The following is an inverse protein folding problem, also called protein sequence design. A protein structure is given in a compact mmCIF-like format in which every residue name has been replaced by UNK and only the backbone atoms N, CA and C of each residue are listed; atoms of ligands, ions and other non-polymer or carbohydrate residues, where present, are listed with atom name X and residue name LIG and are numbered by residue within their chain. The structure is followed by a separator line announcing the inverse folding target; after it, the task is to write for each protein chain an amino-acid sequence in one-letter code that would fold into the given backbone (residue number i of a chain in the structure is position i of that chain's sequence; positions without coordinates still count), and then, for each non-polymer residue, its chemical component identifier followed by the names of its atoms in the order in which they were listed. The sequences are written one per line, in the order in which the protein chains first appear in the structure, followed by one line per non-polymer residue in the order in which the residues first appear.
data_IF_405917986872
#
_entry.id   IF_405917986872
#
_cell.length_a   1.000
_cell.length_b   1.000
_cell.length_c   1.000
_cell.angle_alpha   90.00
_cell.angle_beta   90.00
_cell.angle_gamma   90.00
#
_symmetry.space_group_name_H-M   'P 1'
#
loop_
_entity.id
_entity.type
_entity.pdbx_description
1 polymer ?
#
# COMPACT_ATOMS: atom_id res chain seq x y z
N UNK A 1 2.20 -32.80 -3.68
CA UNK A 1 1.12 -31.78 -4.46
C UNK A 1 1.83 -30.55 -4.22
N UNK A 2 2.15 -30.38 -5.50
CA UNK A 2 3.01 -28.76 -5.57
C UNK A 2 2.22 -28.03 -5.73
N UNK A 3 2.93 -27.09 -4.43
CA UNK A 3 2.68 -25.32 -3.75
C UNK A 3 2.44 -24.35 -4.68
N UNK A 4 1.42 -23.95 -5.66
CA UNK A 4 1.41 -22.69 -6.21
C UNK A 4 2.40 -22.02 -5.67
N UNK A 5 3.82 -21.27 -6.00
CA UNK A 5 4.56 -20.20 -5.92
C UNK A 5 3.15 -18.93 -5.62
N UNK A 6 3.53 -18.32 -5.18
CA UNK A 6 2.74 -16.57 -4.83
C UNK A 6 2.68 -15.96 -5.39
N UNK A 7 2.77 -16.18 -7.17
CA UNK A 7 3.18 -15.07 -8.00
C UNK A 7 1.06 -14.83 -8.29
N UNK A 8 1.34 -13.39 -7.75
CA UNK A 8 0.09 -12.40 -7.67
C UNK A 8 -0.68 -12.40 -6.70
N UNK A 9 -1.23 -10.88 -5.94
CA UNK A 9 -2.58 -10.31 -5.06
C UNK A 9 -3.23 -10.97 -5.12
N UNK A 10 -3.92 -12.21 -5.06
CA UNK A 10 -5.42 -12.29 -5.29
C UNK A 10 -6.15 -10.88 -4.43
N UNK A 11 -6.74 -10.75 -4.66
CA UNK A 11 -7.90 -9.31 -4.18
C UNK A 11 -8.33 -9.89 -3.02
N UNK A 12 -7.24 -9.54 -1.97
CA UNK A 12 -7.73 -9.92 -0.41
C UNK A 12 -7.81 -8.48 0.50
N UNK A 13 -9.04 -8.43 1.67
CA UNK A 13 -9.19 -7.60 2.07
C UNK A 13 -8.34 -8.14 3.74
N UNK A 14 -7.42 -7.18 3.75
CA UNK A 14 -6.55 -7.82 5.38
C UNK A 14 -7.59 -7.17 6.28
N UNK A 15 -7.67 -5.91 6.35
CA UNK A 15 -8.57 -5.46 7.40
C UNK A 15 -10.04 -4.89 6.56
N UNK A 16 -11.08 -5.34 6.91
CA UNK A 16 -12.51 -4.47 6.31
C UNK A 16 -12.96 -4.28 7.44
N UNK A 17 -13.96 -2.73 7.21
CA UNK A 17 -14.56 -2.00 7.74
C UNK A 17 -16.04 -2.17 7.48
N UNK A 18 -16.72 -3.22 7.31
CA UNK A 18 -17.94 -3.48 6.86
C UNK A 18 -18.72 -3.22 8.54
N UNK A 19 -19.94 -2.53 8.26
CA UNK A 19 -20.80 -2.07 8.90
C UNK A 19 -20.29 -0.86 10.05
N UNK A 20 -19.09 -0.56 9.53
CA UNK A 20 -18.62 1.02 10.19
C UNK A 20 -19.99 1.83 10.07
N UNK A 21 -20.37 2.80 10.79
CA UNK A 21 -21.26 4.04 10.63
C UNK A 21 -20.80 4.98 10.06
N UNK A 22 -19.35 5.05 9.31
CA UNK A 22 -18.58 6.50 8.96
C UNK A 22 -18.97 6.05 7.00
N UNK A 23 -19.39 5.21 6.85
CA UNK A 23 -19.39 4.73 5.47
C UNK A 23 -21.15 3.84 5.13
N UNK A 24 -21.17 3.28 6.00
CA UNK A 24 -23.00 2.38 6.16
C UNK A 24 -22.70 1.10 5.04
N UNK A 25 -21.61 0.83 5.01
CA UNK A 25 -21.21 -0.34 4.47
C UNK A 25 -22.23 -1.52 4.90
N UNK A 26 -23.28 -2.51 4.40
CA UNK A 26 -23.74 -3.32 4.88
C UNK A 26 -22.76 -4.66 4.76
N UNK A 27 -22.14 -5.03 3.94
CA UNK A 27 -21.08 -5.91 3.95
C UNK A 27 -19.52 -5.50 3.59
N UNK A 28 -18.47 -6.22 3.49
CA UNK A 28 -16.97 -5.82 2.93
C UNK A 28 -16.92 -5.38 1.86
N UNK A 29 -16.37 -4.77 1.85
CA UNK A 29 -15.71 -3.95 0.24
C UNK A 29 -14.91 -4.92 -1.05
N UNK A 30 -14.58 -6.13 -0.49
CA UNK A 30 -13.92 -7.30 -1.04
C UNK A 30 -15.22 -7.90 -2.32
N UNK A 31 -16.64 -8.06 -1.49
CA UNK A 31 -18.19 -8.25 -2.10
C UNK A 31 -18.30 -7.53 -3.03
N UNK A 32 -18.43 -6.23 -3.46
CA UNK A 32 -18.08 -5.11 -3.86
C UNK A 32 -17.50 -5.45 -5.48
N UNK A 33 -15.97 -5.62 -5.16
CA UNK A 33 -14.73 -5.91 -6.17
C UNK A 33 -15.39 -7.07 -6.71
N UNK A 34 -15.63 -8.37 -6.03
CA UNK A 34 -15.67 -9.47 -6.47
C UNK A 34 -16.83 -9.55 -7.98
N UNK A 35 -18.08 -9.09 -8.11
CA UNK A 35 -19.23 -9.11 -9.29
C UNK A 35 -18.03 -8.29 -9.94
N UNK A 36 -16.91 -8.16 -10.14
CA UNK A 36 -16.32 -7.16 -11.36
C UNK A 36 -15.77 -8.15 -12.01
N UNK A 37 -16.40 -8.60 -13.21
CA UNK A 37 -15.83 -9.38 -14.41
C UNK A 37 -16.28 -8.90 -16.05
N UNK A 38 -15.77 -8.03 -16.10
CA UNK A 38 -15.86 -7.41 -17.31
C UNK A 38 -15.72 -8.81 -18.37
N UNK A 39 -14.71 -9.50 -18.43
CA UNK A 39 -14.70 -10.73 -19.24
C UNK A 39 -15.36 -11.88 -18.58
N UNK A 40 -16.41 -12.55 -19.01
CA UNK A 40 -17.28 -13.63 -18.61
C UNK A 40 -16.19 -14.90 -18.98
N UNK A 41 -14.97 -14.87 -19.94
CA UNK A 41 -14.12 -15.90 -20.07
C UNK A 41 -12.83 -16.49 -19.48
N UNK A 42 -13.15 -15.01 -18.69
CA UNK A 42 -11.77 -15.27 -17.78
C UNK A 42 -12.27 -16.03 -16.35
N UNK A 43 -11.17 -16.66 -15.94
CA UNK A 43 -11.60 -16.90 -14.80
C UNK A 43 -11.12 -15.66 -13.63
N UNK A 44 -11.51 -15.74 -12.02
CA UNK A 44 -11.48 -14.74 -11.18
C UNK A 44 -10.08 -14.66 -11.03
N UNK A 45 -8.70 -15.82 -10.84
CA UNK A 45 -7.62 -15.58 -11.02
C UNK A 45 -6.99 -15.32 -11.45
N UNK A 46 -7.70 -14.69 -12.93
CA UNK A 46 -6.70 -13.42 -13.75
C UNK A 46 -6.70 -12.14 -13.61
N UNK A 47 -7.85 -11.69 -12.67
CA UNK A 47 -7.77 -10.23 -12.12
C UNK A 47 -7.36 -10.59 -10.95
N UNK A 48 -6.51 -8.96 -11.05
CA UNK A 48 -5.22 -9.02 -9.72
C UNK A 48 -5.14 -7.13 -9.47
N UNK A 49 -5.43 -7.42 -8.03
CA UNK A 49 -5.31 -6.26 -7.02
C UNK A 49 -3.64 -5.43 -7.30
N UNK A 50 -3.34 -4.27 -7.77
CA UNK A 50 -2.49 -3.09 -8.06
C UNK A 50 -2.40 -2.16 -6.50
N UNK A 51 -3.28 -1.93 -6.68
CA UNK A 51 -3.45 -0.53 -5.34
C UNK A 51 -4.43 -0.23 -5.43
N UNK A 52 -5.03 1.24 -4.33
CA UNK A 52 -5.81 1.69 -3.96
C UNK A 52 -5.78 3.04 -3.67
N UNK A 53 -6.35 4.27 -3.89
CA UNK A 53 -6.52 5.95 -3.17
C UNK A 53 -7.68 6.24 -3.39
N UNK A 54 -7.85 6.65 -2.53
CA UNK A 54 -8.91 7.57 -2.16
C UNK A 54 -10.29 6.62 -2.46
N UNK A 55 -10.47 5.66 -2.09
CA UNK A 55 -11.67 4.55 -2.87
C UNK A 55 -11.68 3.98 -4.24
N UNK A 56 -10.80 4.82 -4.89
CA UNK A 56 -10.76 3.90 -6.05
C UNK A 56 -9.93 2.52 -5.96
N UNK A 57 -10.01 2.04 -6.85
CA UNK A 57 -9.06 0.53 -7.00
C UNK A 57 -8.53 0.65 -8.48
N UNK A 58 -6.98 0.08 -8.36
CA UNK A 58 -6.72 -0.03 -9.63
C UNK A 58 -6.69 -2.16 -9.93
N UNK A 59 -7.08 -2.20 -10.83
CA UNK A 59 -7.02 -4.00 -11.65
C UNK A 59 -5.91 -3.78 -12.41
N UNK A 60 -5.27 -4.99 -12.16
CA UNK A 60 -4.44 -5.45 -13.61
C UNK A 60 -5.21 -6.88 -14.10
N UNK A 61 -5.45 -6.92 -15.27
CA UNK A 61 -6.05 -8.36 -16.05
C UNK A 61 -4.76 -8.81 -16.99
N UNK A 62 -4.44 -10.07 -16.79
CA UNK A 62 -3.51 -10.49 -17.38
C UNK A 62 -4.02 -11.53 -18.22
N UNK A 63 -3.86 -11.88 -19.07
CA UNK A 63 -4.26 -12.69 -20.44
C UNK A 63 -2.99 -13.28 -20.69
N UNK A 64 -3.36 -14.95 -20.73
CA UNK A 64 -2.46 -16.23 -20.72
C UNK A 64 -2.14 -15.75 -22.63
N UNK A 65 -2.50 -15.10 -22.98
CA UNK A 65 -2.21 -15.17 -24.43
C UNK A 65 -1.20 -13.87 -24.51
N UNK A 66 -0.39 -14.49 -25.43
CA UNK A 66 1.04 -13.42 -25.10
C UNK A 66 1.37 -12.09 -26.20
N UNK A 67 -0.01 -11.96 -26.81
CA UNK A 67 -0.16 -10.97 -27.72
C UNK A 67 -1.19 -10.01 -26.77
N UNK A 68 -1.37 -10.85 -25.88
CA UNK A 68 -2.45 -9.53 -25.34
C UNK A 68 -1.47 -8.68 -24.01
N UNK A 69 -1.70 -7.69 -23.91
CA UNK A 69 -0.82 -6.82 -23.10
C UNK A 69 -1.42 -6.89 -21.79
N UNK A 70 -1.28 -6.48 -20.85
CA UNK A 70 -1.93 -5.64 -19.79
C UNK A 70 -3.02 -5.44 -19.80
N UNK A 71 -4.09 -5.30 -19.39
CA UNK A 71 -5.17 -4.43 -19.41
C UNK A 71 -5.40 -3.90 -18.04
N UNK A 72 -5.51 -2.33 -17.83
CA UNK A 72 -5.75 -1.49 -16.60
C UNK A 72 -6.82 -1.13 -16.29
N UNK A 73 -7.84 -1.42 -15.13
CA UNK A 73 -8.86 -0.96 -14.71
C UNK A 73 -8.59 0.07 -13.25
N UNK A 74 -9.17 1.34 -13.28
CA UNK A 74 -9.39 2.00 -12.43
C UNK A 74 -10.94 2.17 -12.01
N UNK A 75 -11.41 2.00 -10.57
CA UNK A 75 -12.92 2.11 -10.80
C UNK A 75 -13.42 2.14 -8.72
N UNK A 76 -14.67 2.74 -8.90
CA UNK A 76 -15.02 2.71 -7.48
C UNK A 76 -16.00 1.42 -7.76
N UNK A 77 -15.96 0.44 -6.54
CA UNK A 77 -16.06 -0.90 -6.28
C UNK A 77 -17.41 -0.93 -5.82
N UNK A 78 -17.72 0.17 -4.75
CA UNK A 78 -19.00 0.62 -4.09
C UNK A 78 -20.30 1.11 -5.09
N UNK A 79 -19.38 1.74 -6.46
CA UNK A 79 -20.66 2.30 -7.35
C UNK A 79 -20.86 1.57 -8.70
N UNK A 80 -19.76 0.35 -8.60
CA UNK A 80 -19.87 -0.49 -9.72
C UNK A 80 -19.21 0.05 -11.22
N UNK A 81 -18.64 1.35 -10.83
CA UNK A 81 -18.10 2.44 -11.78
C UNK A 81 -16.40 1.56 -12.53
N UNK A 82 -16.21 1.32 -13.41
CA UNK A 82 -15.06 1.13 -13.77
C UNK A 82 -14.88 2.00 -14.90
N UNK A 83 -12.97 2.42 -15.27
CA UNK A 83 -12.88 3.08 -16.42
C UNK A 83 -11.78 1.76 -17.17
N UNK A 84 -11.61 1.71 -18.12
CA UNK A 84 -10.68 0.78 -18.85
C UNK A 84 -9.63 1.93 -19.60
N UNK A 85 -8.46 1.23 -18.70
CA UNK A 85 -7.02 2.24 -19.18
C UNK A 85 -6.69 1.90 -20.74
N UNK A 86 -6.28 2.95 -21.64
CA UNK A 86 -5.78 2.78 -22.84
C UNK A 86 -4.42 2.38 -22.26
N UNK A 87 -3.95 1.57 -23.29
CA UNK A 87 -2.34 0.52 -22.94
C UNK A 87 -1.31 1.53 -23.37
N UNK A 88 -0.15 1.40 -22.05
CA UNK A 88 0.67 2.67 -22.28
C UNK A 88 1.71 2.94 -23.76
N UNK A 89 1.74 3.70 -24.07
CA UNK A 89 2.62 3.90 -24.80
C UNK A 89 3.99 3.07 -25.49
N UNK A 90 4.26 2.47 -26.54
CA UNK A 90 4.82 1.01 -26.74
C UNK A 90 6.42 1.28 -26.02
N UNK A 91 6.83 0.11 -25.77
CA UNK A 91 8.63 0.16 -24.73
C UNK A 91 9.31 0.24 -25.69
N UNK A 92 9.12 -0.27 -26.92
CA UNK A 92 9.91 -0.76 -28.20
C UNK A 92 11.53 -0.25 -28.19
N UNK A 93 12.40 0.81 -27.52
CA UNK A 93 13.42 1.37 -27.55
C UNK A 93 14.06 0.75 -26.20
N UNK A 94 13.84 -0.02 -25.42
CA UNK A 94 14.04 -0.50 -23.99
C UNK A 94 14.81 -1.61 -24.59
N UNK A 95 16.18 -2.41 -24.07
CA UNK A 95 16.51 -3.68 -24.87
C UNK A 95 15.89 -4.60 -23.23
N UNK A 96 15.10 -4.88 -22.52
CA UNK A 96 14.39 -5.50 -21.76
C UNK A 96 12.91 -5.09 -21.45
N UNK A 97 12.62 -5.81 -22.75
CA UNK A 97 10.70 -5.34 -22.52
C UNK A 97 9.88 -6.28 -21.13
N UNK A 98 10.06 -6.39 -19.94
CA UNK A 98 9.21 -6.36 -18.79
C UNK A 98 8.36 -6.06 -18.79
N UNK A 99 7.09 -6.24 -19.28
CA UNK A 99 5.43 -5.22 -19.31
C UNK A 99 5.53 -4.97 -18.24
N UNK A 100 5.46 -2.98 -18.33
CA UNK A 100 5.46 -2.22 -17.64
C UNK A 100 4.35 -2.44 -17.09
N UNK A 101 4.62 -2.96 -15.04
CA UNK A 101 3.94 -3.26 -14.37
C UNK A 101 3.06 -1.74 -13.80
N UNK A 102 2.27 -1.44 -13.64
CA UNK A 102 1.36 -0.71 -12.88
C UNK A 102 2.13 -0.62 -11.17
N UNK A 103 3.01 0.34 -10.86
CA UNK A 103 3.37 0.98 -9.38
C UNK A 103 2.81 1.59 -9.17
N UNK A 104 1.54 2.55 -9.51
CA UNK A 104 0.81 3.48 -8.51
C UNK A 104 -0.27 3.61 -8.93
N UNK A 105 -1.13 4.12 -7.84
CA UNK A 105 -2.48 5.14 -8.24
C UNK A 105 -2.16 6.62 -7.52
N UNK A 106 -2.54 7.52 -7.74
CA UNK A 106 -2.54 8.44 -7.17
C UNK A 106 -4.13 9.10 -7.73
N UNK A 107 -4.56 9.88 -6.51
CA UNK A 107 -5.94 10.94 -6.54
C UNK A 107 -5.60 11.99 -6.45
N UNK A 108 -6.14 13.08 -7.05
CA UNK A 108 -6.22 14.57 -6.42
C UNK A 108 -7.80 14.55 -5.82
N UNK A 109 -8.54 14.94 -4.87
CA UNK A 109 -9.12 15.26 -3.82
C UNK A 109 -9.83 16.82 -3.54
N UNK A 110 -11.18 16.60 -4.36
CA UNK A 110 -11.23 18.49 -4.19
C UNK A 110 -12.60 18.44 -3.53
N UNK A 111 -12.98 19.41 -2.80
CA UNK A 111 -13.72 19.24 -1.35
C UNK A 111 -14.80 17.81 -1.04
N UNK A 112 -13.66 16.84 -0.69
CA UNK A 112 -14.20 15.88 0.01
C UNK A 112 -14.24 14.64 -1.01
N UNK A 113 -14.08 14.85 -2.38
CA UNK A 113 -14.20 14.19 -4.08
C UNK A 113 -12.95 13.81 -4.35
N UNK A 114 -12.98 12.73 -5.04
CA UNK A 114 -12.44 12.07 -6.25
C UNK A 114 -12.48 13.32 -7.35
N UNK A 115 -11.46 14.00 -7.78
CA UNK A 115 -11.91 15.06 -8.75
C UNK A 115 -11.02 14.65 -9.87
N UNK A 116 -9.56 13.97 -9.36
CA UNK A 116 -9.24 13.55 -11.11
C UNK A 116 -7.83 11.54 -10.19
N UNK A 117 -7.66 11.11 -11.01
CA UNK A 117 -6.33 10.09 -10.69
C UNK A 117 -5.38 10.44 -12.04
N UNK A 118 -4.36 9.66 -11.49
CA UNK A 118 -3.07 9.42 -12.14
C UNK A 118 -2.74 7.86 -11.77
N UNK A 119 -2.78 7.37 -12.99
CA UNK A 119 -1.73 5.64 -12.97
C UNK A 119 -0.54 5.91 -13.72
N UNK A 120 0.11 5.09 -12.82
CA UNK A 120 2.02 5.22 -12.89
C UNK A 120 2.05 3.97 -13.40
N UNK A 121 3.27 3.79 -14.73
CA UNK A 121 3.49 2.27 -14.96
C UNK A 121 5.26 2.53 -14.83
N UNK A 122 5.82 2.05 -13.78
CA UNK A 122 7.45 1.61 -14.62
C UNK A 122 7.93 1.54 -15.98
N UNK A 123 8.80 2.46 -16.16
CA UNK A 123 8.97 2.08 -17.54
C UNK A 123 10.98 1.86 -17.49
N UNK A 124 11.42 1.94 -16.08
CA UNK A 124 12.94 1.40 -16.37
C UNK A 124 13.71 2.55 -15.55
N UNK A 125 14.73 2.33 -15.08
CA UNK A 125 15.84 3.08 -14.14
C UNK A 125 17.15 2.67 -14.90
N UNK A 126 17.75 4.13 -15.10
CA UNK A 126 18.94 3.93 -15.40
C UNK A 126 20.00 5.10 -14.34
N UNK A 127 21.18 4.39 -14.49
CA UNK A 127 22.44 5.42 -13.66
C UNK A 127 22.64 6.68 -14.69
N UNK A 128 22.51 7.83 -14.17
CA UNK A 128 23.63 9.12 -14.49
C UNK A 128 25.19 8.41 -14.73
N UNK A 129 25.79 9.11 -14.88
CA UNK A 129 27.13 9.61 -15.23
C UNK A 129 27.71 9.44 -13.84
N UNK A 130 28.57 9.02 -13.26
CA UNK A 130 29.40 8.84 -11.87
C UNK A 130 29.36 10.02 -11.54
N UNK A 131 29.75 11.24 -12.36
CA UNK A 131 29.62 12.41 -11.41
C UNK A 131 28.34 13.77 -11.36
N UNK A 132 27.31 12.85 -11.47
CA UNK A 132 25.84 13.48 -10.73
C UNK A 132 25.34 12.82 -10.03
N UNK A 133 26.00 11.64 -9.15
CA UNK A 133 25.52 10.52 -8.66
C UNK A 133 23.73 10.63 -8.28
N UNK A 134 23.38 10.87 -9.57
CA UNK A 134 21.62 10.67 -9.20
C UNK A 134 21.21 9.19 -10.22
N UNK A 135 19.64 8.94 -10.29
CA UNK A 135 19.45 8.29 -10.92
C UNK A 135 17.88 8.70 -11.66
N UNK A 136 17.86 8.42 -12.79
CA UNK A 136 16.70 8.18 -13.69
C UNK A 136 15.89 7.29 -13.22
N UNK A 137 14.70 7.78 -13.02
CA UNK A 137 13.55 6.78 -13.07
C UNK A 137 12.76 7.23 -13.88
N UNK A 138 12.35 6.76 -15.15
CA UNK A 138 11.19 6.61 -16.34
C UNK A 138 9.95 6.26 -15.80
N UNK A 139 8.52 6.70 -16.20
CA UNK A 139 7.54 6.56 -15.92
C UNK A 139 6.69 6.79 -17.13
N UNK A 140 5.53 6.18 -17.33
CA UNK A 140 4.49 6.44 -17.91
C UNK A 140 3.49 6.51 -17.40
N UNK A 141 2.84 7.96 -16.95
CA UNK A 141 1.59 8.19 -16.43
C UNK A 141 0.42 8.97 -17.19
N UNK A 142 -0.47 8.29 -17.30
CA UNK A 142 -1.87 8.06 -17.60
C UNK A 142 -3.05 8.85 -16.15
N UNK A 143 -3.67 10.21 -16.91
CA UNK A 143 -4.17 11.26 -16.48
C UNK A 143 -5.61 10.97 -16.68
N UNK A 144 -6.79 10.76 -15.83
CA UNK A 144 -7.94 10.97 -15.97
C UNK A 144 -8.88 12.69 -16.41
N UNK A 145 -7.56 13.21 -16.15
CA UNK A 145 -8.12 14.80 -17.08
C UNK A 145 -7.84 15.06 -18.13
N UNK A 146 -7.00 13.89 -19.01
CA UNK A 146 -6.37 14.41 -20.27
C UNK A 146 -7.39 13.00 -21.14
N UNK A 147 -7.29 11.94 -20.61
CA UNK A 147 -7.17 10.56 -20.88
C UNK A 147 -6.06 10.17 -21.82
N UNK A 148 -5.29 11.02 -21.32
CA UNK A 148 -3.85 10.79 -22.31
C UNK A 148 -2.76 10.03 -20.83
N UNK A 149 -1.48 9.44 -22.46
CA UNK A 149 -0.56 9.17 -21.32
C UNK A 149 0.76 10.51 -21.55
N UNK A 150 1.16 10.38 -20.81
CA UNK A 150 2.20 11.63 -20.70
C UNK A 150 3.99 10.60 -20.12
N UNK A 151 5.02 10.59 -20.92
CA UNK A 151 6.27 10.60 -20.51
C UNK A 151 6.81 11.15 -19.49
N UNK A 152 7.34 10.69 -18.12
CA UNK A 152 8.19 11.54 -17.34
C UNK A 152 9.81 10.81 -17.00
N UNK A 153 10.65 12.14 -16.77
CA UNK A 153 12.06 11.43 -16.12
C UNK A 153 11.85 12.41 -15.14
N UNK A 154 12.29 11.06 -13.58
CA UNK A 154 12.40 11.82 -12.15
C UNK A 154 13.58 11.12 -12.27
N UNK A 155 14.13 12.53 -11.26
CA UNK A 155 15.89 12.67 -10.76
C UNK A 155 15.37 11.72 -9.48
N UNK A 156 16.41 11.08 -8.98
CA UNK A 156 16.18 10.49 -7.39
C UNK A 156 18.06 10.58 -7.16
N UNK A 157 18.01 11.01 -5.73
CA UNK A 157 19.20 10.23 -5.09
C UNK A 157 20.24 9.56 -5.24
N UNK A 158 18.49 8.55 -5.13
CA UNK A 158 18.61 6.80 -4.92
C UNK A 158 18.03 6.16 -6.03
N UNK A 159 18.37 5.19 -6.16
CA UNK A 159 18.28 3.99 -7.27
C UNK A 159 16.74 3.73 -6.74
N UNK A 160 15.07 3.97 -7.36
CA UNK A 160 13.93 3.48 -7.49
C UNK A 160 14.23 2.02 -8.45
N UNK A 161 13.57 0.78 -7.64
CA UNK A 161 13.45 -0.05 -7.41
C UNK A 161 11.81 -0.83 -7.36
N UNK A 162 11.17 -0.92 -7.94
CA UNK A 162 9.84 -0.98 -8.27
C UNK A 162 9.52 -2.40 -8.50
N UNK A 163 9.25 -3.24 -6.91
CA UNK A 163 9.15 -4.66 -6.77
C UNK A 163 7.59 -5.12 -7.03
N UNK A 164 7.18 -6.16 -7.30
CA UNK A 164 5.80 -6.58 -7.60
C UNK A 164 5.37 -7.37 -5.77
N UNK A 165 6.36 -6.85 -4.79
CA UNK A 165 5.86 -7.60 -3.56
C UNK A 165 5.32 -6.07 -2.85
N UNK A 166 5.64 -5.18 -2.67
CA UNK A 166 5.35 -3.73 -2.52
C UNK A 166 4.82 -3.14 -2.52
N UNK A 167 3.67 -2.89 -2.59
CA UNK A 167 2.47 -2.13 -2.85
C UNK A 167 2.89 -0.64 -2.53
N UNK A 168 2.81 0.17 -3.04
CA UNK A 168 3.38 1.90 -2.75
C UNK A 168 2.14 2.38 -1.43
N UNK A 169 2.56 3.09 -1.20
CA UNK A 169 1.62 4.06 -0.46
C UNK A 169 0.83 5.21 -0.89
N UNK A 170 -0.06 5.44 -1.26
CA UNK A 170 -0.53 6.90 -1.86
C UNK A 170 -1.00 8.00 -0.73
N UNK A 171 -1.01 8.88 -0.80
CA UNK A 171 -1.65 9.85 0.03
C UNK A 171 -1.51 10.82 -0.40
N UNK A 172 -2.90 11.96 -0.63
CA UNK A 172 -2.51 13.08 -0.84
C UNK A 172 -1.73 13.65 -2.23
N UNK A 173 -1.92 12.78 -3.40
CA UNK A 173 -1.30 13.20 -4.63
C UNK A 173 -0.30 12.50 -4.92
N UNK A 174 0.92 12.24 -3.23
CA UNK A 174 1.71 11.43 -3.13
C UNK A 174 1.96 10.23 -3.39
N UNK A 175 2.86 9.87 -3.96
CA UNK A 175 3.09 7.83 -3.96
C UNK A 175 5.00 8.11 -3.40
N UNK A 176 4.36 7.26 -1.82
CA UNK A 176 5.48 6.71 -1.25
C UNK A 176 5.84 5.33 -1.55
N UNK A 177 7.22 5.26 -1.93
CA UNK A 177 7.93 3.69 -2.30
C UNK A 177 8.96 4.02 -1.36
N UNK A 178 8.85 2.27 -1.20
CA UNK A 178 10.01 1.46 0.09
C UNK A 178 10.98 1.02 -0.87
N UNK A 179 12.41 1.52 -0.48
CA UNK A 179 13.57 1.46 -0.94
C UNK A 179 13.64 0.17 -0.34
N UNK A 180 14.00 -0.93 -1.16
CA UNK A 180 14.70 -2.04 -0.25
C UNK A 180 16.52 -1.54 -0.77
N UNK A 181 17.13 -1.50 0.50
CA UNK A 181 18.53 -1.32 -0.03
C UNK A 181 19.06 -3.04 0.07
N UNK A 182 19.90 -2.92 -1.29
CA UNK A 182 20.92 -4.18 -0.99
C UNK A 182 21.97 -4.22 -0.29
N UNK A 183 22.80 -2.99 0.44
CA UNK A 183 23.55 -3.10 1.35
C UNK A 183 22.74 -3.16 2.64
N UNK A 184 22.98 -3.81 3.47
CA UNK A 184 22.56 -3.75 4.57
C UNK A 184 23.24 -2.39 5.82
N UNK A 185 24.04 -1.94 5.32
CA UNK A 185 24.93 -1.12 6.12
C UNK A 185 24.35 0.60 5.57
N UNK A 186 23.58 0.93 4.86
CA UNK A 186 22.71 2.11 4.30
C UNK A 186 21.44 1.77 4.97
N UNK A 187 21.32 3.80 5.52
CA UNK A 187 19.64 4.00 5.66
C UNK A 187 19.07 3.43 5.52
N UNK A 188 18.01 3.02 5.63
CA UNK A 188 16.23 2.29 4.71
C UNK A 188 15.68 4.05 4.93
N UNK A 189 15.26 4.15 3.54
CA UNK A 189 14.38 4.90 3.00
C UNK A 189 12.82 5.42 2.17
N UNK A 190 12.69 5.82 2.25
CA UNK A 190 11.18 6.57 1.68
C UNK A 190 11.14 7.33 0.40
N UNK A 191 11.22 6.56 -0.79
CA UNK A 191 10.77 7.41 -1.97
C UNK A 191 9.42 8.07 -2.61
N UNK A 192 9.42 9.97 -2.51
CA UNK A 192 8.55 10.10 -2.32
C UNK A 192 8.14 10.96 -3.61
N UNK A 193 7.20 11.58 -4.22
CA UNK A 193 7.19 12.04 -5.78
C UNK A 193 5.44 12.62 -5.72
N UNK A 194 5.49 13.50 -5.79
CA UNK A 194 4.17 14.64 -6.27
C UNK A 194 3.74 14.19 -7.68
N UNK A 195 3.02 13.58 -8.32
CA UNK A 195 2.43 13.09 -9.81
C UNK A 195 1.77 14.16 -10.41
N UNK A 196 1.24 15.18 -9.33
CA UNK A 196 0.80 16.63 -9.73
C UNK A 196 1.24 17.78 -9.66
N UNK A 197 2.60 17.65 -8.96
CA UNK A 197 3.24 18.90 -9.24
C UNK A 197 3.97 19.24 -10.20
N UNK A 198 5.23 20.41 -10.20
CA UNK A 198 5.56 20.16 -11.41
C UNK A 198 6.83 19.74 -10.98
N UNK A 199 7.62 19.18 -10.04
CA UNK A 199 8.95 19.02 -9.44
C UNK A 199 9.06 17.19 -10.49
N UNK A 200 10.61 17.40 -10.90
CA UNK A 200 10.83 16.47 -11.42
C UNK A 200 12.01 15.92 -10.60
N UNK A 201 12.05 15.82 -9.02
CA UNK A 201 12.73 15.22 -8.40
C UNK A 201 12.02 14.63 -7.20
N UNK A 202 12.66 13.52 -7.01
CA UNK A 202 12.09 12.34 -5.87
C UNK A 202 12.82 12.85 -4.35
N UNK A 203 11.60 13.15 -3.48
CA UNK A 203 12.11 13.15 -2.31
C UNK A 203 12.84 12.32 -1.39
N UNK A 204 13.78 12.34 -0.98
CA UNK A 204 14.42 10.93 -0.21
C UNK A 204 14.20 11.56 1.16
N UNK A 205 13.26 10.31 2.15
CA UNK A 205 12.72 10.72 3.39
C UNK A 205 13.93 9.38 3.84
N UNK A 206 13.91 9.79 5.40
CA UNK A 206 14.93 8.65 5.83
C UNK A 206 14.01 8.36 6.84
N UNK A 207 13.87 6.93 7.23
CA UNK A 207 13.18 6.20 8.47
C UNK A 207 13.48 7.21 9.74
N UNK A 208 12.56 6.90 10.67
CA UNK A 208 12.61 7.37 12.08
C UNK A 208 13.86 6.48 12.69
N UNK A 209 13.97 5.49 12.66
CA UNK A 209 15.00 4.73 13.59
C UNK A 209 15.90 4.06 12.42
N UNK A 210 17.16 4.47 12.37
CA UNK A 210 18.42 3.22 11.68
C UNK A 210 18.32 1.90 11.43
N UNK A 211 18.95 1.53 10.26
CA UNK A 211 18.76 0.16 9.97
C UNK A 211 19.04 -0.52 11.18
N UNK A 212 17.80 -1.83 12.06
CA UNK A 212 18.00 -2.89 12.51
C UNK A 212 17.28 -3.93 12.19
N UNK A 213 17.84 -5.54 12.37
CA UNK A 213 17.50 -6.33 11.45
C UNK A 213 16.50 -6.91 12.43
N UNK A 214 16.18 -6.74 13.83
CA UNK A 214 14.74 -6.64 14.57
C UNK A 214 14.34 -6.07 14.35
N UNK A 215 14.03 -4.87 13.74
CA UNK A 215 12.66 -3.63 13.62
C UNK A 215 11.72 -4.59 12.94
N UNK A 216 10.58 -4.13 13.04
CA UNK A 216 9.21 -4.72 12.39
C UNK A 216 8.64 -3.54 12.17
N UNK A 217 8.51 -3.21 10.97
CA UNK A 217 7.69 -2.20 10.56
C UNK A 217 6.42 -2.67 9.70
N UNK A 218 5.46 -1.09 10.05
CA UNK A 218 4.69 -0.91 8.73
C UNK A 218 4.31 0.55 8.69
N UNK A 219 4.43 0.76 7.25
CA UNK A 219 3.74 2.16 6.65
C UNK A 219 2.49 1.85 6.32
N UNK A 220 1.12 3.06 7.12
CA UNK A 220 0.17 2.91 7.22
C UNK A 220 -0.18 4.55 7.33
N UNK A 221 -2.02 4.50 6.91
CA UNK A 221 -2.24 6.14 7.23
C UNK A 221 -3.53 5.90 8.07
N UNK A 222 -3.51 7.13 8.39
CA UNK A 222 -4.45 7.30 9.15
C UNK A 222 -5.10 8.80 9.61
N UNK A 223 -6.18 9.40 9.78
CA UNK A 223 -6.59 10.74 9.24
C UNK A 223 -5.87 11.78 8.50
N UNK A 224 -5.73 10.91 7.07
CA UNK A 224 -4.69 11.50 6.20
C UNK A 224 -3.45 11.88 6.66
N UNK A 225 -2.89 11.42 7.50
CA UNK A 225 -1.39 11.31 7.55
C UNK A 225 -0.45 9.59 7.17
N UNK A 226 0.66 9.81 6.70
CA UNK A 226 1.78 8.81 6.91
C UNK A 226 2.06 8.67 7.96
N UNK A 227 1.36 7.20 8.57
CA UNK A 227 2.01 7.01 9.67
C UNK A 227 3.13 5.77 9.43
N UNK A 228 4.36 5.80 10.19
CA UNK A 228 5.33 4.69 10.57
C UNK A 228 4.94 3.88 12.12
N UNK A 229 4.85 2.88 11.85
CA UNK A 229 4.85 2.05 13.22
C UNK A 229 5.98 1.05 13.13
N UNK A 230 6.38 1.41 14.42
CA UNK A 230 7.77 0.65 14.59
C UNK A 230 7.38 -0.50 15.89
N UNK A 231 8.00 -1.59 15.85
CA UNK A 231 8.08 -2.42 16.86
C UNK A 231 9.55 -3.16 16.88
N UNK A 232 10.53 -2.59 17.79
CA UNK A 232 11.81 -2.91 17.90
C UNK A 232 11.94 -2.90 19.73
N UNK A 233 12.92 -4.19 20.03
CA UNK A 233 13.12 -4.83 21.38
C UNK A 233 11.56 -4.58 22.21
N UNK A 234 10.29 -5.35 21.57
CA UNK A 234 9.47 -5.00 22.57
C UNK A 234 8.96 -3.50 22.73
N UNK A 235 9.51 -2.47 22.28
CA UNK A 235 8.82 -0.91 22.45
C UNK A 235 8.33 -0.47 21.24
N UNK A 236 6.84 -0.25 20.74
CA UNK A 236 6.28 0.37 20.14
C UNK A 236 6.28 1.92 20.00
N UNK A 237 6.49 2.07 18.76
CA UNK A 237 6.13 3.87 18.69
C UNK A 237 6.06 3.77 17.08
N UNK A 238 4.75 5.22 17.50
CA UNK A 238 3.94 5.35 16.12
C UNK A 238 4.41 7.21 15.82
N UNK A 239 5.33 7.14 14.10
CA UNK A 239 5.70 8.16 13.87
C UNK A 239 4.81 9.16 13.00
N UNK A 240 4.70 10.13 12.72
CA UNK A 240 3.83 10.38 11.89
C UNK A 240 4.86 11.24 11.22
N UNK A 241 4.62 11.22 9.71
CA UNK A 241 5.84 12.02 8.79
C UNK A 241 5.09 13.96 8.53
N UNK A 242 5.73 14.34 8.24
CA UNK A 242 6.13 15.94 8.63
C UNK A 242 6.61 16.30 7.97
N UNK A 243 6.28 15.99 5.87
CA UNK A 243 6.93 16.55 5.12
C UNK A 243 7.65 17.95 4.70
N UNK A 244 6.59 18.57 5.70
CA UNK A 244 7.12 20.32 5.14
C UNK A 244 7.75 20.78 6.54
N UNK A 245 7.43 20.52 7.60
CA UNK A 245 8.79 20.92 8.40
C UNK A 245 10.19 20.84 8.16
N UNK A 246 10.93 21.83 7.84
CA UNK A 246 12.14 21.51 7.91
C UNK A 246 12.65 21.51 9.18
N UNK A 247 12.40 22.21 10.02
CA UNK A 247 13.00 22.28 11.52
C UNK A 247 13.02 21.15 12.59
N UNK A 248 11.92 19.97 12.12
CA UNK A 248 11.98 18.99 13.50
C UNK A 248 11.93 17.77 13.06
N UNK A 249 12.93 17.87 11.54
CA UNK A 249 12.58 16.56 10.79
C UNK A 249 11.65 15.78 9.94
N UNK A 250 11.82 14.70 9.14
CA UNK A 250 10.71 14.40 8.58
C UNK A 250 10.03 13.73 9.67
N UNK A 251 10.26 13.36 10.49
CA UNK A 251 9.06 12.58 11.53
C UNK A 251 8.59 12.98 12.63
N UNK A 252 7.68 12.89 13.24
CA UNK A 252 7.08 13.43 14.77
C UNK A 252 6.69 12.65 15.38
N UNK A 253 7.25 12.08 16.97
CA UNK A 253 6.34 10.42 17.38
C UNK A 253 5.61 11.03 18.15
N UNK A 254 4.25 10.14 18.08
CA UNK A 254 2.68 10.42 18.41
C UNK A 254 2.81 10.16 19.54
N UNK A 255 3.14 9.13 20.37
CA UNK A 255 2.76 8.20 21.29
C UNK A 255 4.05 8.42 22.26
N UNK A 256 4.09 8.56 23.60
CA UNK A 256 4.98 7.93 24.26
C UNK A 256 5.51 5.91 23.60
N UNK A 257 6.74 6.07 24.25
CA UNK A 257 6.96 4.53 23.62
C UNK A 257 6.47 3.78 25.02
N UNK A 258 5.24 2.62 24.00
CA UNK A 258 4.63 1.86 24.86
C UNK A 258 5.61 0.18 24.78
N UNK A 259 5.69 -0.08 26.08
CA UNK A 259 6.08 -1.41 26.49
C UNK A 259 5.21 -2.72 26.38
N UNK A 260 5.72 -2.85 25.08
CA UNK A 260 5.15 -4.46 24.66
C UNK A 260 4.46 -5.65 25.86
N UNK A 261 5.66 -5.02 26.69
CA UNK A 261 5.67 -6.75 28.23
C UNK A 261 4.48 -6.39 28.84
N UNK A 262 4.20 -4.64 29.32
CA UNK A 262 3.30 -4.24 30.20
C UNK A 262 1.82 -4.27 30.20
N UNK A 263 1.54 -4.68 28.20
CA UNK A 263 0.63 -4.86 27.93
C UNK A 263 0.16 -6.30 27.22
N UNK A 264 0.75 -7.08 28.22
CA UNK A 264 0.83 -8.62 27.71
C UNK A 264 1.34 -9.21 26.46
N UNK A 265 2.06 -8.14 25.70
CA UNK A 265 2.30 -8.84 24.52
C UNK A 265 3.71 -9.37 24.31
N UNK A 266 4.12 -9.30 24.93
CA UNK A 266 5.88 -9.93 25.45
C UNK A 266 6.92 -10.30 24.41
N UNK A 267 5.57 -10.78 23.48
CA UNK A 267 6.60 -11.03 22.32
C UNK A 267 5.98 -11.62 20.97
N UNK A 268 6.64 -11.28 19.82
CA UNK A 268 6.32 -11.63 18.22
C UNK A 268 5.53 -10.65 18.10
N UNK A 269 4.65 -9.64 17.86
CA UNK A 269 3.57 -8.56 17.30
C UNK A 269 4.69 -8.03 16.43
N UNK A 270 3.76 -7.94 15.30
CA UNK A 270 4.22 -7.24 13.78
C UNK A 270 2.83 -6.04 13.41
N UNK A 271 3.91 -5.10 13.13
CA UNK A 271 2.52 -3.83 13.35
C UNK A 271 1.98 -4.47 11.73
N UNK A 272 0.85 -3.78 11.76
CA UNK A 272 -0.08 -3.99 10.45
C UNK A 272 -0.90 -3.18 9.85
N UNK A 273 -1.56 -2.10 11.03
CA UNK A 273 -2.28 -0.99 10.14
C UNK A 273 -2.32 0.44 11.84
N UNK A 274 -2.48 1.41 11.20
CA UNK A 274 -3.73 2.35 12.05
C UNK A 274 -5.14 2.14 11.38
N UNK A 275 -6.06 2.39 12.26
CA UNK A 275 -7.49 3.02 11.78
C UNK A 275 -7.37 3.61 11.00
N UNK A 276 -8.01 4.02 10.02
CA UNK A 276 -7.54 5.00 8.88
C UNK A 276 -8.77 6.17 9.86
N UNK A 277 -9.61 6.30 10.59
CA UNK A 277 -10.41 7.32 11.24
C UNK A 277 -9.70 7.51 12.62
N UNK A 278 -9.26 6.34 13.27
CA UNK A 278 -9.09 6.52 15.08
C UNK A 278 -7.58 6.57 15.17
N UNK A 279 -6.87 7.62 15.26
CA UNK A 279 -5.31 7.53 15.69
C UNK A 279 -4.58 7.12 16.47
N UNK A 280 -5.71 6.79 17.51
CA UNK A 280 -5.68 5.98 18.53
C UNK A 280 -6.01 4.58 18.72
N UNK A 281 -6.24 4.40 17.42
CA UNK A 281 -6.49 2.62 17.50
C UNK A 281 -5.63 2.03 16.38
N UNK A 282 -4.64 0.83 16.76
CA UNK A 282 -3.63 0.09 16.11
C UNK A 282 -3.88 -1.02 16.09
N UNK A 283 -3.58 -1.75 14.32
CA UNK A 283 -3.51 -3.15 14.52
C UNK A 283 -2.30 -3.98 14.52
N UNK A 284 -2.26 -4.80 15.03
CA UNK A 284 -1.05 -6.32 14.83
C UNK A 284 -1.75 -7.59 14.77
N UNK A 285 -0.17 -8.11 14.58
CA UNK A 285 -0.58 -9.92 14.49
C UNK A 285 0.06 -9.62 15.66
N UNK A 286 -0.44 -11.19 16.14
CA UNK A 286 0.21 -11.46 17.24
C UNK A 286 0.90 -12.83 16.94
N UNK A 287 2.04 -13.38 16.62
CA UNK A 287 2.54 -14.82 16.13
C UNK A 287 2.29 -15.49 17.10
N UNK A 288 1.84 -15.44 18.32
CA UNK A 288 1.89 -16.61 19.56
C UNK A 288 0.48 -16.94 19.25
N UNK A 289 -0.23 -16.07 19.32
CA UNK A 289 -1.52 -16.25 19.23
C UNK A 289 -2.57 -16.42 17.37
N UNK A 290 -1.39 -16.39 16.65
CA UNK A 290 -2.01 -16.30 15.07
C UNK A 290 -3.36 -15.88 15.18
N UNK A 291 -3.10 -14.58 15.55
CA UNK A 291 -4.70 -13.65 15.51
C UNK A 291 -4.16 -12.45 15.44
N UNK A 292 -5.10 -11.67 15.14
CA UNK A 292 -5.23 -9.93 15.47
C UNK A 292 -5.33 -9.59 16.67
N UNK A 293 -4.17 -8.25 17.15
CA UNK A 293 -4.46 -7.84 18.17
C UNK A 293 -4.81 -6.44 17.70
N UNK A 294 -5.90 -5.72 18.45
CA UNK A 294 -6.29 -3.97 18.48
C UNK A 294 -5.59 -3.71 19.76
N UNK A 295 -5.24 -2.35 19.51
CA UNK A 295 -4.84 -1.42 20.73
C UNK A 295 -4.91 -0.02 21.09
N UNK A 296 -5.69 -0.19 21.99
CA UNK A 296 -5.71 1.95 21.92
C UNK A 296 -4.71 2.13 22.72
N UNK A 297 -3.86 2.84 21.81
CA UNK A 297 -2.42 3.96 22.27
C UNK A 297 -2.79 5.04 23.93
N UNK A 298 -3.95 5.63 23.50
CA UNK A 298 -4.20 6.21 25.14
C UNK A 298 -4.43 5.70 25.96
N UNK A 299 -5.47 4.51 25.97
CA UNK A 299 -5.81 3.72 27.29
C UNK A 299 -4.48 2.63 27.53
N UNK A 300 -3.99 2.29 26.39
CA UNK A 300 -2.60 0.99 26.51
C UNK A 300 -3.64 -0.14 26.79
N UNK A 301 -4.98 -0.15 26.25
CA UNK A 301 -5.49 -1.77 26.24
C UNK A 301 -5.89 -2.37 24.71
N UNK A 302 -5.06 -3.52 24.94
CA UNK A 302 -4.87 -4.44 24.10
C UNK A 302 -5.75 -5.73 23.65
N UNK A 303 -6.80 -5.69 22.97
CA UNK A 303 -7.40 -6.73 22.96
C UNK A 303 -6.75 -8.04 21.70
N UNK A 304 -6.79 -9.03 22.24
CA UNK A 304 -6.23 -10.46 21.39
C UNK A 304 -7.39 -10.86 20.99
N UNK A 305 -8.20 -10.85 19.39
CA UNK A 305 -9.33 -11.41 18.54
C UNK A 305 -8.94 -13.04 18.56
N UNK A 306 -9.58 -13.53 19.28
CA UNK A 306 -9.19 -15.56 18.79
C UNK A 306 -10.39 -15.86 18.07
N UNK A 307 -9.87 -17.01 17.09
CA UNK A 307 -10.26 -17.57 16.15
C UNK A 307 -11.69 -18.04 16.16
N UNK A 308 -11.94 -18.28 17.99
CA UNK A 308 -12.69 -19.29 17.54
C UNK A 308 -14.09 -19.21 17.85
N UNK A 309 -14.81 -17.98 17.39
CA UNK A 309 -16.04 -17.00 17.47
C UNK A 309 -16.33 -17.06 15.77
N UNK A 310 -17.07 -18.33 15.76
CA UNK A 310 -17.71 -18.32 14.39
C UNK A 310 -19.06 -16.85 14.41
N UNK A 311 -18.96 -16.73 15.58
CA UNK A 311 -20.22 -15.27 15.70
C UNK A 311 -18.99 -14.04 16.05
N UNK A 312 -18.63 -13.80 15.29
CA UNK A 312 -17.79 -12.11 15.04
C UNK A 312 -19.17 -11.08 14.78
N UNK A 313 -20.70 -11.17 15.94
CA UNK A 313 -21.17 -10.32 16.19
C UNK A 313 -20.74 -9.51 17.16
N UNK A 314 -19.65 -9.00 17.43
CA UNK A 314 -20.04 -7.64 18.33
C UNK A 314 -20.63 -6.13 17.01
N UNK A 315 -22.35 -6.15 17.73
CA UNK A 315 -22.36 -4.79 17.09
C UNK A 315 -21.48 -3.12 17.54
N UNK A 316 -20.46 -3.82 18.42
CA UNK A 316 -19.40 -2.72 18.54
C UNK A 316 -18.26 -2.74 17.81
N UNK A 317 -18.07 -3.59 16.78
CA UNK A 317 -16.62 -3.60 16.33
C UNK A 317 -16.60 -3.70 14.97
N UNK A 318 -16.23 -2.53 14.17
CA UNK A 318 -16.23 -2.17 12.91
C UNK A 318 -15.64 -2.66 11.54
N UNK A 319 -14.76 -3.74 12.30
CA UNK A 319 -13.89 -4.22 11.51
C UNK A 319 -13.85 -6.09 11.55
N UNK A 320 -13.64 -6.18 10.12
CA UNK A 320 -13.66 -7.99 9.85
C UNK A 320 -12.42 -7.91 9.37
N UNK A 321 -11.74 -9.26 9.49
CA UNK A 321 -10.19 -9.60 9.39
C UNK A 321 -10.30 -10.83 8.10
N UNK A 322 -9.82 -11.31 7.01
CA UNK A 322 -9.22 -11.99 6.86
C UNK A 322 -8.03 -12.91 6.95
N UNK A 323 -8.29 -13.53 8.05
CA UNK A 323 -7.01 -14.39 9.04
C UNK A 323 -6.83 -15.25 8.13
N UNK A 324 -7.21 -16.18 7.42
CA UNK A 324 -6.46 -16.89 6.54
C UNK A 324 -5.40 -16.65 5.80
N UNK A 325 -6.20 -16.07 4.88
CA UNK A 325 -4.72 -15.42 4.16
C UNK A 325 -3.43 -14.91 4.46
N UNK A 326 -3.85 -13.88 5.39
CA UNK A 326 -3.19 -13.03 6.37
C UNK A 326 -1.89 -14.31 6.65
N UNK A 327 -2.33 -14.80 7.50
CA UNK A 327 -1.79 -15.85 8.37
C UNK A 327 -0.46 -16.55 7.45
N UNK A 328 -0.72 -16.98 6.19
CA UNK A 328 -0.25 -17.43 5.45
C UNK A 328 0.75 -16.35 4.68
N UNK A 329 0.41 -15.25 4.76
CA UNK A 329 1.26 -14.15 3.64
C UNK A 329 2.26 -14.09 5.06
N UNK A 330 1.93 -13.67 5.97
CA UNK A 330 2.71 -13.79 7.72
C UNK A 330 3.90 -15.13 8.05
N UNK A 331 3.60 -15.68 7.17
CA UNK A 331 4.75 -17.26 6.86
C UNK A 331 5.41 -17.22 6.33
N UNK A 332 4.82 -16.63 5.17
CA UNK A 332 5.50 -16.13 3.86
C UNK A 332 6.45 -14.96 3.84
N UNK A 333 6.54 -14.36 4.48
CA UNK A 333 7.34 -13.37 4.61
C UNK A 333 8.40 -13.27 5.89
N UNK A 334 8.08 -14.55 6.93
CA UNK A 334 8.72 -14.55 7.96
C UNK A 334 10.09 -15.39 7.65
N UNK A 335 9.29 -16.97 6.62
CA UNK A 335 9.88 -18.10 5.70
C UNK A 335 11.23 -16.65 4.79
N UNK A 336 10.64 -15.95 4.31
CA UNK A 336 11.98 -14.42 3.43
C UNK A 336 12.70 -13.99 4.55
N UNK A 337 12.34 -13.62 5.62
CA UNK A 337 13.06 -12.82 6.38
C UNK A 337 13.98 -13.53 6.73
N UNK A 338 13.95 -14.63 7.53
CA UNK A 338 14.91 -15.82 8.16
C UNK A 338 16.11 -16.36 6.81
N UNK A 339 15.75 -16.60 5.47
CA UNK A 339 16.38 -16.92 4.48
C UNK A 339 17.27 -15.30 3.91
N UNK A 340 17.05 -14.30 4.17
CA UNK A 340 17.86 -13.42 3.22
C UNK A 340 17.75 -12.11 4.27
N UNK A 341 18.13 -12.50 5.50
CA UNK A 341 18.34 -11.00 6.68
C UNK A 341 17.44 -9.91 6.41
N UNK A 342 16.34 -10.36 5.99
CA UNK A 342 15.63 -8.67 5.10
C UNK A 342 14.91 -8.35 6.52
N UNK A 343 15.02 -7.12 7.01
CA UNK A 343 13.94 -6.35 7.72
C UNK A 343 12.51 -6.63 7.18
N UNK A 344 11.70 -6.50 7.70
CA UNK A 344 10.13 -6.81 7.92
C UNK A 344 9.79 -6.07 8.33
N UNK A 345 9.37 -5.04 6.80
CA UNK A 345 8.41 -3.82 6.53
C UNK A 345 7.22 -4.54 5.89
N UNK A 346 5.90 -4.71 6.65
CA UNK A 346 5.13 -4.90 6.33
C UNK A 346 4.20 -3.45 5.81
N UNK A 347 3.89 -3.79 4.20
CA UNK A 347 3.30 -2.43 3.69
C UNK A 347 1.93 -3.25 2.89
N UNK A 348 0.77 -3.31 3.86
CA UNK A 348 -0.69 -3.32 3.63
C UNK A 348 -1.10 -2.68 2.57
N UNK A 349 -1.86 -2.70 1.69
CA UNK A 349 -3.14 -1.61 1.01
C UNK A 349 -4.23 -1.92 2.04
N UNK A 350 -4.67 -0.56 2.61
CA UNK A 350 -5.47 -0.59 3.50
C UNK A 350 -6.77 -0.01 2.57
N UNK A 351 -7.74 -0.59 1.97
CA UNK A 351 -8.56 -0.22 1.82
C UNK A 351 -9.79 0.59 2.58
N UNK A 352 -9.61 1.76 2.67
CA UNK A 352 -9.85 3.07 3.16
C UNK A 352 -10.68 3.92 1.83
N UNK A 353 -12.18 3.59 2.14
CA UNK A 353 -12.97 4.73 1.23
C UNK A 353 -12.67 5.79 2.19
N UNK A 354 -13.06 7.17 0.98
CA UNK A 354 -13.35 8.34 1.46
C UNK A 354 -14.24 8.51 2.05
N UNK A 355 -14.89 9.96 2.77
CA UNK A 355 -16.12 10.41 3.62
C UNK A 355 -17.42 10.37 2.18
N UNK A 356 -16.83 10.92 1.22
CA UNK A 356 -17.53 10.83 0.16
C UNK A 356 -17.01 10.00 -0.95
N UNK A 357 -18.21 9.44 -1.71
CA UNK A 357 -17.90 8.60 -3.15
C UNK A 357 -18.75 9.16 -4.36
N UNK A 358 -17.87 10.10 -4.86
CA UNK A 358 -18.15 10.45 -6.23
C UNK A 358 -18.28 9.57 -7.65
N UNK A 359 -18.57 9.44 -8.68
CA UNK A 359 -18.51 8.83 -9.53
C UNK A 359 -16.82 8.61 -9.87
N UNK A 360 -16.57 7.72 -10.77
CA UNK A 360 -15.03 7.72 -11.24
C UNK A 360 -14.52 8.58 -11.98
N UNK A 361 -14.07 9.56 -11.95
CA UNK A 361 -13.22 10.77 -12.49
C UNK A 361 -13.46 9.95 -14.23
N UNK A 362 -13.45 10.54 -15.55
CA UNK A 362 -13.66 10.01 -16.66
C UNK A 362 -12.85 11.33 -17.54
N UNK A 363 -12.15 11.04 -18.64
CA UNK A 363 -11.61 11.68 -19.71
C UNK A 363 -12.96 12.54 -20.20
N UNK A 364 -12.57 13.94 -20.48
CA UNK A 364 -13.36 14.93 -21.56
C UNK A 364 -13.52 13.89 -22.41
N UNK A 365 -15.03 13.46 -23.45
CA UNK A 365 -15.16 12.96 -24.57
C UNK A 365 -14.66 13.14 -25.39
#
# INVERSE_FOLDING_TARGET
MLVPEYWGHYIAETIGFAKCETWGLPKSLLSYIVPFQLYPNLSRGDYYYVCSSNGLILISLYSKHPEDNYKYFVGNPVLQQWVKIPPPPNPRSHPNPNPYGATGLVTRVENGAVSSFKMITDAGTDKLPRDKGMYVWRVCVYSSETGLWSFKQLLSPRPVETFYYYAPVNIDEMLYMWKKDCDPTEPKVLIAHDFYGSETECRVIPLPVPYNENVKRCLTTSRGDVICVEILHRKLKIWRLNINSLEDGYWQLLTPEINMAYVGLNFKCFPMAMNPFDSDIIYLWSRKHSCLVSGNLHTQEFIVHHQDSENWTSDESCCRINTFDFKYYMEHMERRRNRRNQTSIIMLSQFVLPRWMDSVPRPPN
#
